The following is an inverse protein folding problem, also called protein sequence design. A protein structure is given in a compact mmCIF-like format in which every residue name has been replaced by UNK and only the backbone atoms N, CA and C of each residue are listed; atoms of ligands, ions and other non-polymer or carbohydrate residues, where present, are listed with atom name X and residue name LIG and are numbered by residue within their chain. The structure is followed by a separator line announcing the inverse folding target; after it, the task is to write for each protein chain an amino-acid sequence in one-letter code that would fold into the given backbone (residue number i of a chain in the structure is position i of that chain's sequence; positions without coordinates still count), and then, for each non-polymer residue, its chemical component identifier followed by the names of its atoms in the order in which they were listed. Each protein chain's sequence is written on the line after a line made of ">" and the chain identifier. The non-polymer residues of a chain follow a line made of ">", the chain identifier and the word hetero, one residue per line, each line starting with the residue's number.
data_IF_145803323121
#
_entry.id   IF_145803323121
#
_cell.length_a   1.000
_cell.length_b   1.000
_cell.length_c   1.000
_cell.angle_alpha   90.00
_cell.angle_beta   90.00
_cell.angle_gamma   90.00
#
_symmetry.space_group_name_H-M   'P 1'
#
loop_
_entity.id
_entity.type
_entity.pdbx_description
1 polymer ?
#
# COMPACT_ATOMS: atom_id res chain seq x y z
N UNK A 1 13.70 -14.03 12.97
CA UNK A 1 13.73 -14.24 11.57
C UNK A 1 13.40 -15.84 11.02
N UNK A 2 14.82 -16.69 11.23
CA UNK A 2 15.06 -17.99 11.19
C UNK A 2 13.87 -19.03 11.18
N UNK A 3 12.99 -18.43 11.91
CA UNK A 3 11.36 -19.72 11.72
C UNK A 3 10.47 -19.00 11.05
N UNK A 4 10.83 -18.16 9.74
CA UNK A 4 9.36 -18.05 9.33
C UNK A 4 9.40 -16.51 9.65
N UNK A 5 9.26 -16.24 11.25
CA UNK A 5 8.21 -15.28 12.05
C UNK A 5 9.68 -13.92 11.91
N UNK A 6 9.07 -12.38 11.28
CA UNK A 6 9.68 -11.49 11.87
C UNK A 6 9.04 -10.48 12.83
N UNK A 7 10.04 -10.36 13.56
CA UNK A 7 9.43 -9.42 14.77
C UNK A 7 9.56 -7.94 14.04
N UNK A 8 9.96 -7.64 12.88
CA UNK A 8 9.51 -6.52 12.20
C UNK A 8 10.60 -5.14 12.77
N UNK A 9 11.37 -5.35 13.58
CA UNK A 9 12.24 -3.93 14.32
C UNK A 9 12.05 -2.73 13.41
N UNK A 10 12.90 -3.19 12.01
CA UNK A 10 12.71 -1.83 11.00
C UNK A 10 11.39 -1.20 10.95
N UNK A 11 10.41 -1.97 11.35
CA UNK A 11 8.91 -1.13 11.42
C UNK A 11 8.60 -0.78 12.72
N UNK A 12 9.26 -0.55 13.71
CA UNK A 12 9.24 -0.21 15.13
C UNK A 12 9.48 1.82 14.77
N UNK A 13 8.93 2.42 15.72
CA UNK A 13 9.40 3.90 15.63
C UNK A 13 10.96 4.35 16.60
N UNK A 14 11.85 5.02 15.76
CA UNK A 14 12.91 5.23 16.70
C UNK A 14 13.06 6.88 16.36
N UNK A 15 14.24 7.16 17.86
CA UNK A 15 14.53 8.52 17.59
C UNK A 15 16.20 8.57 16.90
N UNK A 16 16.37 9.70 16.32
CA UNK A 16 17.81 9.37 15.80
C UNK A 16 18.59 10.53 16.80
N UNK A 17 19.19 10.43 17.81
CA UNK A 17 20.19 10.70 18.98
C UNK A 17 21.40 11.24 18.08
N UNK A 18 22.05 12.02 18.79
CA UNK A 18 23.31 12.36 19.10
C UNK A 18 24.19 11.99 20.09
N UNK A 19 25.59 12.39 20.55
CA UNK A 19 26.40 11.81 21.37
C UNK A 19 25.78 12.78 22.79
N UNK A 20 24.95 13.65 22.50
CA UNK A 20 24.62 14.26 23.89
C UNK A 20 23.28 13.54 24.09
N UNK A 21 22.16 12.47 23.55
CA UNK A 21 21.36 11.89 23.67
C UNK A 21 19.98 12.95 23.04
N UNK A 22 20.30 13.95 22.56
CA UNK A 22 19.22 14.97 21.57
C UNK A 22 18.94 14.42 20.79
N UNK A 23 17.49 14.37 20.43
CA UNK A 23 16.68 13.95 19.38
C UNK A 23 16.67 15.10 18.08
N UNK A 24 18.17 14.50 17.14
CA UNK A 24 17.94 15.31 15.69
C UNK A 24 16.87 15.75 14.80
N UNK A 25 16.20 15.36 15.19
CA UNK A 25 14.88 15.18 13.87
C UNK A 25 13.75 16.27 14.94
N UNK A 26 14.06 16.48 16.37
CA UNK A 26 12.74 17.32 17.18
C UNK A 26 12.59 18.73 16.09
N UNK A 27 11.10 18.89 15.57
CA UNK A 27 11.21 19.62 14.80
C UNK A 27 11.11 19.84 13.50
N UNK A 28 11.38 18.68 12.93
CA UNK A 28 11.93 18.48 11.49
C UNK A 28 10.31 18.22 11.03
N UNK A 29 10.62 17.84 9.77
CA UNK A 29 9.43 17.20 8.80
C UNK A 29 10.16 15.61 8.85
N UNK A 30 9.86 15.10 9.62
CA UNK A 30 10.14 13.32 9.74
C UNK A 30 8.93 12.18 10.68
N UNK A 31 8.98 11.80 10.09
CA UNK A 31 8.55 10.39 10.84
C UNK A 31 8.85 9.50 11.50
N UNK A 32 8.05 8.69 12.25
CA UNK A 32 8.97 8.15 13.56
C UNK A 32 9.47 6.63 12.74
N UNK A 33 9.48 6.26 12.19
CA UNK A 33 9.36 4.95 11.31
C UNK A 33 10.99 5.08 10.68
N UNK A 34 12.01 5.78 11.07
CA UNK A 34 13.30 6.05 10.26
C UNK A 34 13.70 4.59 9.57
N UNK A 35 13.72 3.76 9.69
CA UNK A 35 14.42 2.27 9.53
C UNK A 35 13.54 1.50 8.21
N UNK A 36 12.05 2.23 8.60
CA UNK A 36 10.89 1.35 7.50
C UNK A 36 11.36 2.05 6.10
N UNK A 37 11.97 0.23 5.48
CA UNK A 37 12.09 1.26 3.64
C UNK A 37 10.85 1.00 3.10
N UNK A 38 10.77 1.90 1.58
CA UNK A 38 9.59 1.64 0.77
C UNK A 38 9.73 -0.21 0.45
N UNK A 39 8.80 -0.63 0.09
CA UNK A 39 8.87 -1.94 -0.90
C UNK A 39 9.84 -1.59 -2.58
N UNK A 40 10.35 -2.52 -2.71
CA UNK A 40 11.31 -2.71 -3.59
C UNK A 40 10.29 -2.62 -4.90
N UNK A 41 9.99 -2.05 -6.01
CA UNK A 41 9.66 -2.60 -7.11
C UNK A 41 10.13 -2.30 -8.70
N UNK A 42 10.17 -3.07 -9.16
CA UNK A 42 11.65 -3.17 -10.17
C UNK A 42 11.06 -3.00 -11.69
N UNK A 43 9.73 -3.25 -11.89
CA UNK A 43 8.91 -3.07 -13.13
C UNK A 43 9.38 -1.95 -14.05
N UNK A 44 9.01 -0.90 -13.24
CA UNK A 44 10.09 0.37 -14.55
C UNK A 44 11.29 0.47 -14.79
N UNK A 45 12.14 -0.68 -14.26
CA UNK A 45 13.83 -0.55 -14.76
C UNK A 45 13.74 -2.49 -15.38
N UNK A 46 12.73 -3.00 -15.06
CA UNK A 46 12.88 -4.39 -15.68
C UNK A 46 13.28 -4.69 -17.20
N UNK A 47 13.86 -3.80 -18.04
CA UNK A 47 14.06 -3.97 -19.32
C UNK A 47 16.20 -3.91 -19.14
N UNK A 48 16.44 -2.93 -18.70
CA UNK A 48 17.79 -2.38 -17.63
C UNK A 48 18.82 -3.63 -17.35
N UNK A 49 17.62 -4.38 -16.32
CA UNK A 49 17.90 -5.62 -15.75
C UNK A 49 18.20 -6.89 -16.81
N UNK A 50 17.46 -6.65 -17.35
CA UNK A 50 17.62 -7.92 -18.47
C UNK A 50 18.78 -8.03 -19.26
N UNK A 51 19.02 -6.32 -19.64
CA UNK A 51 19.63 -6.05 -20.57
C UNK A 51 21.09 -6.21 -19.88
N UNK A 52 21.39 -6.24 -18.83
CA UNK A 52 22.60 -5.85 -17.78
C UNK A 52 22.89 -7.64 -17.60
N UNK A 53 22.01 -8.41 -17.77
CA UNK A 53 22.31 -10.00 -17.95
C UNK A 53 22.06 -10.79 -16.28
N UNK A 54 20.53 -10.15 -15.73
CA UNK A 54 19.81 -10.67 -14.71
C UNK A 54 19.32 -11.75 -15.22
N UNK A 55 19.89 -13.03 -14.87
CA UNK A 55 19.04 -14.55 -15.26
C UNK A 55 17.81 -14.78 -14.62
N UNK A 56 17.74 -14.25 -12.87
CA UNK A 56 16.64 -14.74 -12.32
C UNK A 56 16.48 -14.29 -11.46
N UNK A 57 15.51 -13.31 -10.86
CA UNK A 57 14.98 -12.61 -10.39
C UNK A 57 14.13 -13.52 -8.81
N UNK A 58 14.41 -13.39 -7.26
CA UNK A 58 13.76 -13.50 -6.25
C UNK A 58 12.44 -12.78 -6.32
N UNK A 59 11.28 -12.95 -5.88
CA UNK A 59 10.38 -12.24 -5.66
C UNK A 59 9.95 -12.56 -4.13
N UNK A 60 9.97 -11.54 -3.62
CA UNK A 60 10.08 -11.83 -1.83
C UNK A 60 8.35 -11.54 -1.42
N UNK A 61 8.00 -12.84 -0.91
CA UNK A 61 6.51 -13.00 -0.86
C UNK A 61 6.33 -13.26 0.95
N UNK A 62 7.62 -13.63 1.83
CA UNK A 62 7.25 -13.79 3.12
C UNK A 62 6.28 -13.13 4.15
N UNK A 63 5.62 -13.47 4.40
CA UNK A 63 4.62 -12.75 5.79
C UNK A 63 3.41 -12.27 4.83
N UNK A 64 3.28 -12.84 3.75
CA UNK A 64 2.44 -12.17 2.31
C UNK A 64 1.44 -13.14 2.57
N UNK A 65 -0.12 -13.03 1.87
CA UNK A 65 -0.77 -13.48 1.71
C UNK A 65 -0.89 -14.37 0.02
N UNK A 66 -0.96 -15.16 -0.06
CA UNK A 66 -0.74 -15.96 -1.39
C UNK A 66 -1.24 -15.36 -2.35
N UNK A 67 -2.22 -14.16 -2.39
CA UNK A 67 -2.65 -13.33 -3.80
C UNK A 67 -1.82 -12.45 -3.75
N UNK A 68 -1.10 -11.77 -2.86
CA UNK A 68 0.22 -10.93 -2.97
C UNK A 68 1.30 -11.89 -4.09
N UNK A 69 1.51 -12.89 -4.06
CA UNK A 69 2.09 -13.53 -4.90
C UNK A 69 1.96 -13.89 -5.95
N UNK A 70 1.03 -14.10 -6.35
CA UNK A 70 -0.16 -14.52 -7.70
C UNK A 70 0.02 -13.30 -8.17
N UNK A 71 -0.50 -12.17 -8.16
CA UNK A 71 -0.40 -10.67 -8.48
C UNK A 71 0.95 -10.46 -8.93
N UNK A 72 2.01 -10.33 -7.72
CA UNK A 72 3.05 -9.99 -7.95
C UNK A 72 3.78 -10.87 -9.56
N UNK A 73 3.84 -12.26 -9.38
CA UNK A 73 4.68 -13.10 -9.86
C UNK A 73 4.09 -12.67 -11.64
N UNK A 74 2.66 -12.74 -11.65
CA UNK A 74 1.69 -12.67 -12.91
C UNK A 74 2.19 -11.32 -13.61
N UNK A 75 2.20 -9.98 -12.82
CA UNK A 75 2.65 -9.03 -13.09
C UNK A 75 4.13 -8.94 -13.66
N UNK A 76 5.04 -9.74 -13.02
CA UNK A 76 6.34 -9.69 -13.55
C UNK A 76 6.67 -10.44 -14.76
N UNK A 77 6.22 -11.54 -14.97
CA UNK A 77 5.95 -12.71 -16.11
C UNK A 77 5.15 -12.18 -17.36
N UNK A 78 4.30 -11.42 -17.18
CA UNK A 78 3.95 -10.68 -18.10
C UNK A 78 5.02 -9.48 -18.81
N UNK A 79 5.32 -8.87 -18.03
CA UNK A 79 6.34 -7.38 -17.92
C UNK A 79 7.73 -8.44 -18.81
N UNK A 80 8.07 -9.47 -18.14
CA UNK A 80 9.30 -10.24 -18.68
C UNK A 80 8.77 -10.63 -20.50
N UNK A 81 8.00 -11.02 -20.49
CA UNK A 81 7.73 -11.90 -21.74
C UNK A 81 6.88 -10.33 -22.89
N UNK A 82 6.69 -9.64 -22.29
CA UNK A 82 6.55 -7.95 -22.94
C UNK A 82 8.16 -7.91 -23.85
N UNK A 83 8.74 -7.53 -22.84
CA UNK A 83 9.80 -7.28 -23.21
C UNK A 83 10.53 -8.09 -23.95
N UNK A 84 10.85 -9.10 -24.01
CA UNK A 84 10.87 -10.17 -25.07
C UNK A 84 10.72 -10.44 -26.18
N UNK A 85 9.52 -10.07 -26.29
CA UNK A 85 8.57 -9.90 -27.66
C UNK A 85 8.87 -8.61 -28.15
N UNK A 86 9.97 -7.74 -28.17
CA UNK A 86 10.22 -6.34 -28.42
C UNK A 86 8.95 -5.08 -27.73
N UNK A 87 8.21 -5.64 -27.75
CA UNK A 87 7.25 -4.12 -26.94
C UNK A 87 7.20 -4.52 -25.48
N UNK A 88 7.85 -3.55 -24.69
CA UNK A 88 7.69 -3.60 -23.16
C UNK A 88 7.04 -2.77 -22.66
N UNK A 89 5.56 -3.61 -22.13
CA UNK A 89 4.93 -2.78 -21.57
C UNK A 89 4.34 -3.40 -20.22
N UNK A 90 4.31 -2.36 -18.90
CA UNK A 90 3.56 -3.09 -17.82
C UNK A 90 1.80 -2.29 -18.01
N UNK A 91 0.81 -2.83 -18.07
CA UNK A 91 -0.27 -2.18 -18.12
C UNK A 91 -0.37 -1.53 -16.36
N UNK A 92 -1.65 -0.24 -17.12
CA UNK A 92 -1.94 0.54 -15.59
C UNK A 92 -2.30 -0.40 -14.93
N UNK A 93 -3.28 -1.65 -15.28
CA UNK A 93 -4.07 -2.02 -14.68
C UNK A 93 -3.13 -2.83 -13.60
N UNK A 94 -2.10 -3.84 -14.05
CA UNK A 94 -1.29 -4.14 -13.31
C UNK A 94 -0.13 -3.59 -12.15
N UNK A 95 0.51 -2.17 -12.64
CA UNK A 95 0.60 -1.53 -11.30
C UNK A 95 -0.39 -1.12 -10.29
N UNK A 96 -1.97 -1.02 -10.51
CA UNK A 96 -2.76 -0.88 -9.77
C UNK A 96 -3.06 -2.02 -8.61
N UNK A 97 -3.08 -3.43 -9.05
CA UNK A 97 -3.47 -4.46 -8.52
C UNK A 97 -2.42 -4.38 -7.88
N UNK A 98 -0.92 -4.12 -7.82
CA UNK A 98 0.24 -4.12 -7.12
C UNK A 98 0.18 -3.40 -6.29
N UNK A 99 -0.57 -1.91 -6.58
CA UNK A 99 -0.51 -1.29 -5.50
C UNK A 99 -1.90 -0.97 -4.54
N UNK A 100 -2.60 -2.00 -4.79
CA UNK A 100 -4.07 -2.45 -4.12
C UNK A 100 -3.43 -3.73 -3.24
N UNK A 101 -2.64 -4.73 -3.62
CA UNK A 101 -2.78 -6.15 -3.11
C UNK A 101 -1.36 -5.92 -1.73
N UNK A 102 -0.52 -4.69 -2.15
CA UNK A 102 0.29 -4.55 -0.58
C UNK A 102 1.25 -3.38 -1.49
N UNK A 103 1.05 -2.18 -0.72
CA UNK A 103 1.40 -0.98 -0.61
C UNK A 103 2.40 0.07 0.52
N UNK A 104 3.63 0.26 0.50
CA UNK A 104 4.16 1.24 1.67
C UNK A 104 4.65 2.22 0.96
N UNK A 105 4.43 2.68 -0.50
CA UNK A 105 5.26 3.35 -1.37
C UNK A 105 6.15 2.14 -2.15
N UNK A 106 6.87 2.65 -3.50
CA UNK A 106 7.64 2.06 -3.70
C UNK A 106 9.13 2.61 -4.24
N UNK A 107 9.84 2.13 -4.40
CA UNK A 107 11.65 2.53 -5.16
C UNK A 107 12.30 1.04 -5.55
N UNK A 108 12.85 2.24 -6.26
CA UNK A 108 13.93 1.18 -7.17
C UNK A 108 15.28 0.84 -6.28
N UNK A 109 15.13 1.14 -5.07
CA UNK A 109 16.10 1.03 -3.91
C UNK A 109 17.39 1.34 -5.17
N UNK A 110 18.72 1.06 -4.59
CA UNK A 110 19.99 1.28 -4.98
C UNK A 110 20.20 1.13 -6.82
N UNK A 111 19.39 0.20 -7.46
CA UNK A 111 19.71 0.31 -8.87
C UNK A 111 19.73 1.23 -9.81
N UNK A 112 19.08 2.53 -9.88
CA UNK A 112 19.18 2.98 -10.65
C UNK A 112 20.39 4.65 -9.76
N UNK A 113 20.24 4.59 -8.70
CA UNK A 113 20.70 5.83 -7.50
C UNK A 113 21.07 5.84 -6.21
N UNK A 114 21.58 6.28 -5.62
CA UNK A 114 21.44 6.24 -4.24
C UNK A 114 20.28 7.42 -3.88
N UNK A 115 18.84 6.53 -3.03
CA UNK A 115 17.74 7.25 -2.94
C UNK A 115 17.76 8.31 -1.47
N UNK A 116 18.78 7.82 -0.57
CA UNK A 116 18.93 8.75 0.54
C UNK A 116 17.62 8.22 1.31
N UNK A 117 17.22 9.21 2.24
CA UNK A 117 16.33 9.24 2.62
C UNK A 117 14.74 9.16 2.56
N UNK A 118 14.59 9.38 0.97
CA UNK A 118 13.84 8.84 0.20
C UNK A 118 13.51 7.32 0.12
N UNK A 119 14.21 6.58 0.20
CA UNK A 119 13.86 5.37 0.17
C UNK A 119 13.14 4.64 1.32
N UNK A 120 12.56 5.95 2.57
CA UNK A 120 11.90 5.49 3.25
C UNK A 120 10.65 5.73 3.32
N UNK A 121 9.75 4.77 4.06
CA UNK A 121 8.21 5.10 4.37
C UNK A 121 8.55 5.18 5.45
N UNK A 122 9.27 6.21 6.27
CA UNK A 122 9.05 7.05 7.44
C UNK A 122 7.49 7.02 8.40
N UNK A 123 6.74 7.72 7.75
CA UNK A 123 5.34 7.85 8.44
C UNK A 123 4.63 6.61 8.93
N UNK A 124 4.73 5.77 7.84
CA UNK A 124 3.27 4.27 7.78
C UNK A 124 4.26 3.37 7.69
N UNK A 125 4.65 2.56 8.26
CA UNK A 125 5.27 1.19 7.85
C UNK A 125 4.60 0.07 7.84
N UNK A 126 3.01 0.41 7.34
CA UNK A 126 2.57 -1.30 7.47
C UNK A 126 1.81 -0.56 5.90
N UNK A 127 1.12 -1.78 5.10
CA UNK A 127 0.24 -1.73 4.04
C UNK A 127 -0.67 -0.29 4.58
N UNK A 128 -0.32 0.91 3.07
CA UNK A 128 -1.30 1.74 3.20
C UNK A 128 -3.16 1.28 2.00
N UNK A 129 -2.25 0.62 0.98
CA UNK A 129 -3.44 -0.10 0.19
C UNK A 129 -3.13 1.38 -0.72
N UNK A 130 -4.40 1.35 -1.76
CA UNK A 130 -4.77 2.65 -2.36
C UNK A 130 -5.91 3.58 -1.57
N UNK A 131 -6.07 4.64 -1.88
CA UNK A 131 -6.91 5.84 -1.39
C UNK A 131 -8.06 5.83 -2.51
N UNK A 132 -9.44 4.89 -1.89
CA UNK A 132 -10.35 5.08 -2.54
C UNK A 132 -11.62 5.94 -2.64
N UNK A 133 -11.09 6.83 -1.70
CA UNK A 133 -12.20 7.63 -1.09
C UNK A 133 -12.00 8.88 -0.21
N UNK A 134 -13.55 9.67 0.43
CA UNK A 134 -13.31 10.26 1.62
C UNK A 134 -14.35 10.38 2.22
N UNK A 135 -14.21 9.90 3.27
CA UNK A 135 -15.81 10.66 4.48
C UNK A 135 -16.33 11.67 4.03
N UNK A 136 -17.41 11.58 3.43
CA UNK A 136 -18.58 12.52 3.53
C UNK A 136 -19.28 13.38 4.63
N UNK A 137 -19.60 12.09 5.28
CA UNK A 137 -20.27 11.84 6.57
C UNK A 137 -20.56 10.65 6.97
N UNK A 138 -20.31 10.74 8.70
CA UNK A 138 -20.35 10.11 9.32
C UNK A 138 -22.02 10.18 10.24
N UNK A 139 -22.39 9.14 10.38
CA UNK A 139 -23.49 8.65 11.38
C UNK A 139 -23.12 7.91 12.44
N UNK A 140 -22.61 8.18 13.72
CA UNK A 140 -22.14 7.22 14.77
C UNK A 140 -23.23 7.01 15.66
N UNK A 141 -24.73 7.52 15.30
CA UNK A 141 -25.30 6.34 15.91
C UNK A 141 -26.33 5.27 15.61
N UNK A 142 -26.21 5.43 14.04
CA UNK A 142 -26.41 4.20 13.06
C UNK A 142 -25.03 3.18 12.79
N UNK A 143 -23.58 3.70 13.16
CA UNK A 143 -22.20 3.20 12.49
C UNK A 143 -22.05 2.96 10.94
N UNK A 144 -22.79 4.37 10.44
CA UNK A 144 -23.10 4.26 9.12
C UNK A 144 -21.79 5.54 8.80
N UNK A 145 -21.27 5.19 7.48
CA UNK A 145 -20.23 6.13 6.71
C UNK A 145 -21.04 6.32 5.25
N UNK A 146 -21.17 7.54 4.73
CA UNK A 146 -21.01 7.76 3.39
C UNK A 146 -19.82 8.31 2.98
N UNK A 147 -19.44 8.04 1.76
CA UNK A 147 -18.50 7.57 1.21
C UNK A 147 -18.47 8.20 -0.48
N UNK A 148 -17.74 9.32 -0.67
CA UNK A 148 -17.28 10.20 -1.28
C UNK A 148 -16.22 9.31 -2.56
N UNK A 149 -16.32 8.35 -3.80
CA UNK A 149 -15.23 7.75 -4.64
C UNK A 149 -14.88 8.29 -4.79
N UNK A 150 -13.39 7.89 -5.21
CA UNK A 150 -12.48 8.89 -6.11
C UNK A 150 -11.97 7.21 -6.92
N UNK A 151 -11.98 5.92 -6.60
CA UNK A 151 -12.52 4.71 -7.25
C UNK A 151 -13.01 3.71 -6.70
N UNK A 152 -13.61 2.84 -7.91
CA UNK A 152 -14.13 1.63 -7.68
C UNK A 152 -13.96 1.09 -6.08
N UNK A 153 -15.39 0.61 -5.65
CA UNK A 153 -15.39 0.47 -4.30
C UNK A 153 -16.54 -1.58 -4.50
N UNK A 154 -16.18 -2.30 -3.88
CA UNK A 154 -16.47 -3.51 -4.45
C UNK A 154 -17.24 -4.25 -2.89
N UNK A 155 -18.44 -5.18 -2.80
CA UNK A 155 -18.64 -6.03 -1.53
C UNK A 155 -17.30 -6.79 -1.60
N UNK A 156 -17.42 -6.89 -0.14
CA UNK A 156 -15.93 -8.06 0.41
C UNK A 156 -14.76 -7.02 -0.03
N UNK A 157 -14.82 -6.30 -0.41
CA UNK A 157 -13.20 -5.06 -0.09
C UNK A 157 -13.14 -5.44 1.08
N UNK A 158 -11.95 -5.31 1.61
CA UNK A 158 -10.94 -4.37 3.02
C UNK A 158 -11.13 -2.87 2.61
N UNK A 159 -11.84 -2.58 3.85
CA UNK A 159 -11.04 -1.26 3.76
C UNK A 159 -10.62 -0.06 5.39
N UNK A 160 -9.80 0.46 5.42
CA UNK A 160 -9.31 1.21 6.49
C UNK A 160 -9.21 2.47 6.16
N UNK A 161 -10.05 2.88 7.26
CA UNK A 161 -10.48 4.26 7.98
C UNK A 161 -9.74 4.75 8.48
N UNK A 162 -9.00 5.91 8.10
CA UNK A 162 -8.08 6.84 9.17
C UNK A 162 -8.22 7.84 9.72
N UNK A 163 -8.35 7.50 11.05
CA UNK A 163 -9.26 8.63 12.15
C UNK A 163 -8.50 9.67 12.90
N UNK A 164 -8.60 10.46 13.28
CA UNK A 164 -8.19 11.58 13.71
C UNK A 164 -7.53 11.41 14.93
N UNK A 165 -7.80 10.61 16.02
CA UNK A 165 -7.10 9.74 17.14
C UNK A 165 -7.92 8.73 17.04
N UNK A 166 -7.00 7.56 17.45
CA UNK A 166 -6.80 6.12 18.00
C UNK A 166 -5.87 5.51 16.46
N UNK A 167 -5.50 6.21 15.51
CA UNK A 167 -5.00 5.49 14.28
C UNK A 167 -5.91 4.45 12.71
N UNK A 168 -6.04 3.67 12.73
CA UNK A 168 -7.06 3.27 12.25
C UNK A 168 -8.06 2.22 12.65
N UNK A 169 -9.03 2.18 11.54
CA UNK A 169 -9.88 0.80 11.84
C UNK A 169 -10.35 0.11 10.93
N UNK A 170 -10.22 -1.08 10.39
CA UNK A 170 -10.50 -2.03 9.42
C UNK A 170 -11.83 -2.60 9.52
N UNK A 171 -12.06 -2.32 8.20
CA UNK A 171 -13.55 -3.28 8.09
C UNK A 171 -13.37 -4.32 6.81
N UNK A 172 -14.45 -4.65 6.38
CA UNK A 172 -15.20 -5.39 5.35
C UNK A 172 -15.95 -4.69 4.95
N UNK A 173 -16.26 -4.45 3.72
CA UNK A 173 -17.79 -3.73 2.80
C UNK A 173 -18.79 -5.04 2.95
N UNK A 174 -19.86 -5.11 3.74
CA UNK A 174 -20.78 -6.46 3.86
C UNK A 174 -22.07 -5.82 3.60
N UNK A 175 -22.01 -4.31 3.11
CA UNK A 175 -23.23 -3.90 2.91
C UNK A 175 -22.89 -2.50 2.19
N UNK A 176 -23.58 -2.36 0.83
CA UNK A 176 -23.40 -1.17 0.61
C UNK A 176 -24.27 -0.26 -0.31
N UNK A 177 -24.91 1.10 -0.11
CA UNK A 177 -26.50 1.94 -0.44
C UNK A 177 -25.37 2.47 -1.41
N UNK A 178 -26.15 2.59 -2.52
CA UNK A 178 -25.83 3.80 -3.45
C UNK A 178 -27.11 4.29 -3.47
N UNK A 179 -27.68 5.73 -3.41
CA UNK A 179 -28.88 6.21 -3.94
C UNK A 179 -29.81 6.02 -3.08
N UNK A 180 -29.48 4.72 -2.05
CA UNK A 180 -30.75 4.22 -1.10
C UNK A 180 -30.83 2.76 -1.82
N UNK A 181 -30.27 2.49 -2.61
CA UNK A 181 -30.22 1.28 -3.64
C UNK A 181 -28.96 0.22 -2.94
N UNK A 182 -29.65 -0.94 -2.34
CA UNK A 182 -28.42 -1.77 -1.88
C UNK A 182 -27.68 -1.95 -4.10
N UNK A 183 -26.29 -2.30 -3.75
CA UNK A 183 -25.66 -2.36 -5.15
C UNK A 183 -24.40 -3.55 -4.61
N UNK A 184 -23.60 -4.16 -5.97
CA UNK A 184 -22.83 -4.85 -5.52
C UNK A 184 -21.20 -4.09 -5.74
N UNK A 185 -21.02 -3.16 -6.67
CA UNK A 185 -20.07 -2.40 -6.52
C UNK A 185 -20.72 -0.91 -6.79
N UNK A 186 -19.83 -0.06 -6.98
CA UNK A 186 -19.95 1.64 -7.39
C UNK A 186 -18.71 1.85 -7.97
N UNK A 187 -19.27 3.42 -8.36
CA UNK A 187 -17.93 3.98 -9.38
C UNK A 187 -17.45 4.93 -8.76
N UNK A 188 -16.21 5.51 -9.30
CA UNK A 188 -15.41 7.01 -9.05
C UNK A 188 -16.65 7.54 -9.37
N UNK A 189 -16.81 9.07 -8.30
CA UNK A 189 -17.79 9.46 -8.30
C UNK A 189 -19.26 9.60 -7.65
N UNK A 190 -19.09 8.36 -7.22
CA UNK A 190 -20.46 8.27 -6.65
C UNK A 190 -20.35 8.26 -4.92
N UNK A 191 -21.19 8.31 -4.29
CA UNK A 191 -21.83 8.27 -3.05
C UNK A 191 -21.88 7.45 -2.79
N UNK A 192 -21.70 6.44 -1.26
CA UNK A 192 -21.68 4.98 -0.75
C UNK A 192 -22.19 5.38 0.55
N UNK A 193 -22.88 4.69 1.07
CA UNK A 193 -23.01 4.43 2.68
C UNK A 193 -23.21 3.20 2.84
N UNK A 194 -22.07 3.09 3.81
CA UNK A 194 -21.28 1.71 4.14
C UNK A 194 -21.46 1.75 5.63
N UNK A 195 -21.55 0.41 6.55
CA UNK A 195 -21.58 0.11 7.43
C UNK A 195 -20.23 0.37 8.31
N UNK A 196 -19.83 0.93 9.70
CA UNK A 196 -18.54 1.20 9.96
C UNK A 196 -18.37 0.73 11.35
N UNK A 197 -17.60 -0.11 11.72
CA UNK A 197 -17.25 -0.19 13.24
C UNK A 197 -17.08 0.89 14.41
N UNK A 198 -17.68 0.46 15.39
CA UNK A 198 -17.38 1.42 16.53
C UNK A 198 -15.53 1.50 16.33
N UNK A 199 -15.66 2.53 16.74
CA UNK A 199 -13.99 2.99 16.50
C UNK A 199 -13.80 4.25 15.56
N UNK A 200 -14.91 4.13 14.29
CA UNK A 200 -14.62 5.20 13.42
C UNK A 200 -14.68 6.45 13.83
N UNK A 201 -14.51 7.87 14.43
CA UNK A 201 -14.10 8.92 14.74
C UNK A 201 -14.02 9.81 14.11
#
# INVERSE_FOLDING_TARGET
>A
GNRGRCAQPCRLPYKLLNAKDEDMLQGKDAGQYLLSPKDMNTLSILPQLIDAGVVSYKIEGRMKRPEYVAVVVDACRRAIDSYLAGDYNVPEEDLANIEQIFNRDFTTAYLERRPGRTMMSDRRPNNRGVLIGRVAKLDKNRNKAVIKLDKELHLGDGLEFWVSVGGRVGTTVTDMLCGGNSVQSAAPGQQVTIDVPNGVR
#
